data_IF_155412531714
#
_entry.id   IF_155412531714
#
_cell.length_a   1.000
_cell.length_b   1.000
_cell.length_c   1.000
_cell.angle_alpha   90.00
_cell.angle_beta   90.00
_cell.angle_gamma   90.00
#
_symmetry.space_group_name_H-M   'P 1'
#
loop_
_entity.id
_entity.type
_entity.pdbx_description
1 polymer ?
#
# COMPACT_ATOMS: atom_id res chain seq x y z
N UNK A 1 -51.19 -30.26 -52.73
CA UNK A 1 -51.41 -30.56 -51.34
C UNK A 1 -49.85 -30.41 -50.99
N UNK A 2 -49.09 -29.58 -50.30
CA UNK A 2 -47.43 -29.59 -50.03
C UNK A 2 -47.37 -29.50 -48.29
N UNK A 3 -46.87 -29.93 -47.67
CA UNK A 3 -47.19 -29.77 -46.35
C UNK A 3 -45.55 -29.26 -46.22
N UNK A 4 -45.25 -27.99 -45.59
CA UNK A 4 -44.25 -27.23 -45.14
C UNK A 4 -44.30 -27.92 -43.32
N UNK A 5 -43.37 -28.74 -43.30
CA UNK A 5 -42.56 -29.16 -41.70
C UNK A 5 -41.42 -27.82 -41.00
N UNK A 6 -42.12 -26.91 -40.60
CA UNK A 6 -41.22 -26.28 -40.28
C UNK A 6 -40.84 -26.96 -38.41
N UNK A 7 -39.31 -27.45 -38.73
CA UNK A 7 -38.53 -27.20 -37.71
C UNK A 7 -38.22 -26.34 -36.81
N UNK A 8 -38.54 -26.74 -35.65
CA UNK A 8 -38.44 -25.34 -34.16
C UNK A 8 -37.05 -25.86 -33.85
N UNK A 9 -36.10 -24.20 -34.13
CA UNK A 9 -34.81 -24.49 -33.67
C UNK A 9 -34.74 -24.34 -32.52
N UNK A 10 -34.65 -25.40 -31.38
CA UNK A 10 -34.16 -25.31 -30.31
C UNK A 10 -33.14 -24.67 -29.84
N UNK A 11 -32.73 -23.78 -29.60
CA UNK A 11 -31.92 -22.76 -29.18
C UNK A 11 -31.86 -23.33 -27.40
N UNK A 12 -30.21 -24.28 -27.55
CA UNK A 12 -29.87 -24.49 -26.09
C UNK A 12 -29.25 -23.46 -24.94
N UNK A 13 -29.24 -23.97 -23.90
CA UNK A 13 -28.98 -23.03 -23.34
C UNK A 13 -27.77 -21.91 -23.57
N UNK A 14 -27.99 -20.76 -23.39
CA UNK A 14 -26.92 -20.22 -23.54
C UNK A 14 -25.56 -20.00 -22.37
N UNK A 15 -24.24 -20.56 -22.94
CA UNK A 15 -23.13 -20.72 -21.86
C UNK A 15 -23.10 -19.51 -20.79
N UNK A 16 -22.72 -19.87 -19.41
CA UNK A 16 -23.00 -18.68 -18.43
C UNK A 16 -21.73 -17.70 -18.93
N UNK A 17 -22.18 -16.34 -18.91
CA UNK A 17 -21.50 -15.15 -19.46
C UNK A 17 -20.20 -15.02 -18.29
N UNK A 18 -19.28 -15.85 -18.86
CA UNK A 18 -17.71 -15.43 -17.86
C UNK A 18 -17.08 -14.31 -17.46
N UNK A 19 -17.40 -13.39 -18.94
CA UNK A 19 -17.76 -12.04 -18.39
C UNK A 19 -18.24 -11.35 -17.17
N UNK A 20 -19.24 -11.82 -16.49
CA UNK A 20 -19.20 -11.38 -15.28
C UNK A 20 -18.06 -10.46 -14.58
N UNK A 21 -17.77 -9.62 -15.17
CA UNK A 21 -16.77 -8.91 -13.99
C UNK A 21 -16.69 -8.91 -12.85
N UNK A 22 -16.07 -9.48 -12.16
CA UNK A 22 -15.64 -9.05 -10.14
C UNK A 22 -15.45 -7.62 -10.53
N UNK A 23 -16.21 -7.16 -9.47
CA UNK A 23 -16.36 -5.80 -9.06
C UNK A 23 -15.00 -5.07 -8.92
N UNK A 24 -15.15 -4.03 -9.59
CA UNK A 24 -13.93 -3.79 -9.57
C UNK A 24 -13.25 -3.14 -8.33
N UNK A 25 -12.23 -3.16 -7.63
CA UNK A 25 -11.66 -2.29 -6.74
C UNK A 25 -10.91 -0.87 -7.13
N UNK A 26 -11.78 0.25 -6.96
CA UNK A 26 -11.20 1.82 -7.25
C UNK A 26 -10.42 1.99 -5.68
N UNK A 27 -9.49 2.36 -6.68
CA UNK A 27 -8.15 2.96 -5.18
C UNK A 27 -8.01 4.14 -6.07
N UNK A 28 -8.20 5.53 -4.73
CA UNK A 28 -7.77 6.59 -4.70
C UNK A 28 -6.35 6.94 -4.12
N UNK A 29 -5.73 6.66 -5.47
CA UNK A 29 -4.08 7.45 -5.01
C UNK A 29 -3.37 8.51 -6.51
N UNK A 30 -2.60 8.90 -6.13
CA UNK A 30 -1.79 9.82 -7.23
C UNK A 30 -0.85 9.22 -7.09
N UNK A 31 -0.95 8.20 -6.26
CA UNK A 31 1.26 8.18 -6.22
C UNK A 31 1.21 6.88 -7.28
N UNK A 32 2.02 7.03 -8.43
CA UNK A 32 2.33 6.25 -9.19
C UNK A 32 2.76 4.30 -8.85
N UNK A 33 3.60 5.04 -7.71
CA UNK A 33 4.59 3.57 -7.14
C UNK A 33 3.71 2.90 -6.20
N UNK A 34 2.90 3.17 -5.55
CA UNK A 34 1.71 3.02 -4.86
C UNK A 34 0.85 2.17 -5.64
N UNK A 35 0.34 2.55 -6.66
CA UNK A 35 -0.69 2.00 -7.74
C UNK A 35 0.69 0.79 -8.41
N UNK A 36 1.14 0.91 -8.56
CA UNK A 36 2.24 -0.81 -9.22
C UNK A 36 1.92 -1.81 -8.17
N UNK A 37 2.83 -1.29 -6.82
CA UNK A 37 2.85 -2.25 -6.01
C UNK A 37 0.98 -2.81 -5.73
N UNK A 38 0.22 -2.03 -5.96
CA UNK A 38 -1.42 -2.55 -5.10
C UNK A 38 -1.98 -3.55 -6.56
N UNK A 39 -1.42 -2.79 -8.11
CA UNK A 39 -1.87 -4.05 -8.91
C UNK A 39 -1.05 -5.27 -9.35
N UNK A 40 0.12 -5.15 -8.34
CA UNK A 40 0.87 -6.73 -8.55
C UNK A 40 0.27 -7.69 -7.31
N UNK A 41 -0.37 -7.02 -6.54
CA UNK A 41 -0.80 -7.58 -5.20
C UNK A 41 -2.65 -8.35 -5.73
N UNK A 42 -3.12 -7.15 -6.18
CA UNK A 42 -4.49 -7.43 -6.86
C UNK A 42 -4.99 -7.69 -7.63
N UNK A 43 -3.66 -7.55 -8.49
CA UNK A 43 -3.93 -7.82 -10.38
C UNK A 43 -4.87 -7.27 -10.85
N UNK A 44 -5.27 -7.69 -12.28
CA UNK A 44 -6.29 -6.87 -12.63
C UNK A 44 -8.05 -6.30 -12.36
N UNK A 45 -8.32 -6.23 -11.14
CA UNK A 45 -9.24 -6.31 -10.64
C UNK A 45 -9.47 -4.65 -10.05
N UNK A 46 -8.02 -3.95 -10.49
CA UNK A 46 -7.76 -2.43 -9.64
C UNK A 46 -8.13 -1.13 -10.40
N UNK A 47 -9.14 -0.71 -10.28
CA UNK A 47 -9.34 0.83 -10.78
C UNK A 47 -8.60 1.53 -10.29
N UNK A 48 -8.25 2.71 -10.50
CA UNK A 48 -7.47 3.98 -9.88
C UNK A 48 -7.95 5.42 -10.43
N UNK A 49 -7.81 5.93 -9.39
CA UNK A 49 -7.95 7.62 -9.80
C UNK A 49 -7.54 8.21 -8.95
N UNK A 50 -6.88 9.39 -9.60
CA UNK A 50 -6.37 10.82 -9.03
C UNK A 50 -6.75 11.44 -8.13
N UNK A 51 -7.28 12.01 -6.82
CA UNK A 51 -7.87 12.97 -6.61
C UNK A 51 -6.75 13.91 -5.85
N UNK A 52 -7.20 15.21 -5.77
CA UNK A 52 -6.48 16.19 -5.12
C UNK A 52 -7.33 16.13 -3.66
N UNK A 53 -6.78 15.53 -2.94
CA UNK A 53 -7.48 15.31 -1.81
C UNK A 53 -6.62 16.35 -0.36
N UNK A 54 -6.84 16.46 0.64
CA UNK A 54 -6.59 17.67 1.92
C UNK A 54 -6.19 16.49 2.46
N UNK A 55 -4.59 16.82 2.96
CA UNK A 55 -3.95 15.75 3.97
C UNK A 55 -3.64 16.57 5.02
N UNK A 56 -4.22 15.88 5.87
CA UNK A 56 -4.02 16.63 7.10
C UNK A 56 -2.95 16.32 7.65
N UNK A 57 -2.47 17.04 9.07
CA UNK A 57 -1.35 16.64 9.42
C UNK A 57 -1.56 16.12 10.88
N UNK A 58 -1.26 15.21 11.62
CA UNK A 58 -1.23 13.70 12.55
C UNK A 58 0.28 13.02 12.47
N UNK A 59 0.27 12.68 13.80
CA UNK A 59 1.50 11.29 13.89
C UNK A 59 0.16 10.52 13.83
N UNK A 60 -0.64 10.41 14.13
CA UNK A 60 -1.79 8.79 14.10
C UNK A 60 -2.02 8.72 12.30
N UNK A 61 -1.48 7.82 12.08
CA UNK A 61 -1.75 6.94 10.94
C UNK A 61 -2.91 6.57 10.33
N UNK A 62 -4.16 6.08 11.33
CA UNK A 62 -5.50 5.63 11.22
C UNK A 62 -5.87 6.82 10.67
N UNK A 63 -5.70 8.28 12.24
CA UNK A 63 -6.68 9.54 11.71
C UNK A 63 -6.21 9.90 10.32
N UNK A 64 -5.42 10.26 9.29
CA UNK A 64 -4.70 10.36 8.25
C UNK A 64 -5.75 9.54 7.51
N UNK A 65 -5.36 7.76 7.27
CA UNK A 65 -5.93 7.73 6.64
C UNK A 65 -8.06 7.97 6.15
N UNK A 66 -8.28 7.76 7.52
CA UNK A 66 -9.70 7.96 7.50
C UNK A 66 -10.13 8.99 7.36
N UNK A 67 -9.91 10.25 7.52
CA UNK A 67 -9.91 11.73 6.93
C UNK A 67 -9.76 11.64 5.78
N UNK A 68 -8.69 10.47 4.92
CA UNK A 68 -8.57 10.51 3.38
C UNK A 68 -9.74 10.04 2.76
N UNK A 69 -9.77 8.91 3.43
CA UNK A 69 -10.63 7.85 2.92
C UNK A 69 -12.01 8.65 2.69
N UNK A 70 -12.67 9.37 3.83
CA UNK A 70 -14.27 9.64 3.94
C UNK A 70 -14.11 10.79 2.89
N UNK A 71 -13.43 11.76 2.86
CA UNK A 71 -13.46 12.74 1.67
C UNK A 71 -13.32 12.55 0.57
N UNK A 72 -12.42 10.99 0.10
CA UNK A 72 -12.72 10.71 -0.91
C UNK A 72 -13.98 10.15 -1.51
N UNK A 73 -14.46 9.68 -0.68
CA UNK A 73 -15.75 8.95 -0.64
C UNK A 73 -17.23 9.80 -0.80
N UNK A 74 -17.10 11.02 0.09
CA UNK A 74 -17.74 12.40 -0.44
C UNK A 74 -18.09 12.51 -1.85
N UNK A 75 -16.59 12.84 -2.02
CA UNK A 75 -16.20 12.96 -3.94
C UNK A 75 -16.57 11.76 -4.66
N UNK A 76 -16.48 11.23 -4.42
CA UNK A 76 -16.60 9.75 -5.39
C UNK A 76 -18.23 9.12 -5.43
N UNK A 77 -18.41 9.09 -4.71
CA UNK A 77 -20.30 8.80 -4.23
C UNK A 77 -20.18 7.09 -4.23
N UNK A 78 -19.19 6.42 -4.59
CA UNK A 78 -19.48 4.80 -4.42
C UNK A 78 -18.01 4.28 -3.70
N UNK A 79 -18.28 3.34 -3.49
CA UNK A 79 -17.56 2.10 -2.51
C UNK A 79 -15.55 2.34 -3.23
N UNK A 80 -15.21 2.85 -2.31
CA UNK A 80 -13.33 2.72 -2.79
C UNK A 80 -12.26 2.43 -1.72
N UNK A 81 -11.39 2.63 -1.92
CA UNK A 81 -10.02 1.87 -1.19
C UNK A 81 -8.92 3.58 -1.01
N UNK A 82 -8.70 3.61 0.16
CA UNK A 82 -7.59 4.27 0.47
C UNK A 82 -6.09 3.70 1.22
N UNK A 83 -4.77 4.43 0.60
CA UNK A 83 -3.91 3.25 1.77
C UNK A 83 -2.94 5.02 2.26
N UNK A 84 -2.58 4.69 3.20
CA UNK A 84 -1.59 5.83 3.85
C UNK A 84 -0.34 4.42 4.15
N UNK A 85 0.91 5.18 4.53
CA UNK A 85 2.20 4.51 4.71
C UNK A 85 2.40 5.77 6.20
N UNK A 86 3.21 4.71 6.87
CA UNK A 86 3.95 5.78 7.99
C UNK A 86 5.64 4.81 7.95
N UNK A 87 6.80 5.83 8.63
CA UNK A 87 7.40 5.64 8.84
C UNK A 87 8.14 6.23 10.21
N UNK A 88 8.13 5.31 11.16
CA UNK A 88 8.69 5.27 12.81
C UNK A 88 9.92 4.73 12.68
N UNK A 89 10.63 6.35 13.26
CA UNK A 89 12.47 5.90 13.83
C UNK A 89 12.27 5.90 15.37
N UNK A 90 12.87 4.57 16.01
CA UNK A 90 13.33 4.48 16.98
C UNK A 90 13.68 5.48 18.03
N UNK A 91 15.07 6.41 17.16
CA UNK A 91 15.66 7.12 17.62
C UNK A 91 15.25 8.79 17.45
N UNK A 92 13.79 8.41 17.22
CA UNK A 92 12.61 9.69 17.27
C UNK A 92 11.82 10.08 17.96
N UNK A 93 11.05 8.90 18.60
CA UNK A 93 10.38 8.44 19.33
C UNK A 93 8.83 7.89 18.60
N UNK A 94 9.24 7.22 17.63
CA UNK A 94 8.34 7.41 16.72
C UNK A 94 8.27 8.31 15.30
N UNK A 95 8.80 9.67 15.29
CA UNK A 95 9.07 10.59 14.01
C UNK A 95 9.69 9.77 13.13
N UNK A 96 9.43 10.35 11.68
CA UNK A 96 8.46 11.26 11.24
C UNK A 96 6.52 10.47 11.14
N UNK A 97 6.85 9.12 11.49
CA UNK A 97 5.56 8.48 11.00
C UNK A 97 5.04 8.65 9.89
N UNK A 98 3.43 9.51 9.51
CA UNK A 98 2.74 9.51 8.08
C UNK A 98 3.63 10.57 7.98
N UNK A 99 3.88 11.62 8.49
CA UNK A 99 5.37 13.08 7.71
C UNK A 99 6.21 12.79 7.10
N UNK A 100 6.69 11.31 7.00
CA UNK A 100 7.91 10.98 6.40
C UNK A 100 7.75 11.44 5.06
N UNK A 101 7.35 11.61 3.99
CA UNK A 101 7.31 12.42 2.59
C UNK A 101 8.04 13.74 3.22
N UNK A 102 7.47 14.55 4.13
CA UNK A 102 7.88 15.52 4.65
C UNK A 102 9.95 15.63 4.51
N UNK A 103 9.97 14.36 5.31
CA UNK A 103 11.43 14.20 5.84
C UNK A 103 12.27 14.14 4.69
N UNK A 104 11.81 13.25 3.73
CA UNK A 104 12.39 12.56 2.22
C UNK A 104 12.83 13.75 1.58
N UNK A 105 11.67 14.68 1.43
CA UNK A 105 11.90 15.44 0.27
C UNK A 105 12.98 16.82 1.19
N UNK A 106 13.01 17.21 2.47
CA UNK A 106 13.98 17.86 3.16
C UNK A 106 15.05 17.38 2.71
N UNK A 107 15.70 15.84 3.27
CA UNK A 107 16.61 15.66 3.76
C UNK A 107 17.24 14.02 2.32
N UNK A 108 16.36 13.20 2.19
CA UNK A 108 16.40 12.34 1.31
C UNK A 108 16.46 11.36 2.11
N UNK A 109 16.55 10.16 1.99
CA UNK A 109 16.61 8.40 2.11
C UNK A 109 17.95 8.30 3.56
N UNK A 110 19.07 8.81 2.71
CA UNK A 110 20.94 8.25 3.46
C UNK A 110 20.57 9.66 4.46
N UNK A 111 19.82 10.74 4.06
CA UNK A 111 20.04 12.14 4.90
C UNK A 111 19.25 11.83 7.08
N UNK A 112 18.14 11.01 6.22
CA UNK A 112 17.25 10.57 7.13
C UNK A 112 17.80 9.45 7.87
N UNK A 113 18.27 8.25 7.80
CA UNK A 113 19.49 7.43 8.14
C UNK A 113 20.20 7.77 8.50
N UNK A 114 21.08 8.41 8.35
CA UNK A 114 22.45 9.23 8.56
C UNK A 114 22.01 10.14 10.28
N UNK A 115 20.94 10.78 10.07
CA UNK A 115 20.28 11.08 11.15
C UNK A 115 19.71 10.76 12.90
N UNK A 116 18.95 9.71 11.96
CA UNK A 116 19.14 8.74 12.63
C UNK A 116 19.58 7.61 13.15
N UNK A 117 20.62 7.16 12.60
CA UNK A 117 22.16 6.58 13.47
C UNK A 117 22.96 7.39 14.40
N UNK A 118 22.71 8.31 14.20
CA UNK A 118 23.67 9.99 14.97
C UNK A 118 22.93 9.82 15.95
N UNK A 119 21.58 9.92 16.11
CA UNK A 119 21.13 9.98 17.72
C UNK A 119 20.93 8.87 18.36
N UNK A 120 20.68 7.51 17.57
CA UNK A 120 20.28 6.13 18.11
C UNK A 120 22.28 5.91 19.23
N UNK A 121 23.11 5.98 18.17
CA UNK A 121 24.16 6.20 18.88
C UNK A 121 24.79 6.86 19.89
N UNK A 122 24.22 7.72 20.07
CA UNK A 122 24.21 8.77 20.95
C UNK A 122 23.48 8.52 22.25
N UNK A 123 22.00 7.72 22.27
CA UNK A 123 21.49 7.27 22.96
C UNK A 123 20.79 6.26 23.83
N UNK A 124 21.62 5.09 22.78
CA UNK A 124 21.78 3.79 23.03
C UNK A 124 20.70 2.76 22.29
N UNK A 125 19.93 3.38 21.26
CA UNK A 125 18.74 2.89 20.97
C UNK A 125 18.72 2.22 19.78
N UNK A 126 20.07 2.34 18.92
CA UNK A 126 20.45 1.87 17.40
C UNK A 126 19.47 2.80 16.92
N UNK A 127 19.38 2.01 15.14
CA UNK A 127 18.67 2.90 14.31
C UNK A 127 17.74 1.67 13.88
N UNK A 128 16.82 1.12 14.52
CA UNK A 128 15.33 0.69 14.67
C UNK A 128 14.55 1.28 13.75
N UNK A 129 13.94 1.26 12.85
CA UNK A 129 12.60 1.87 12.72
C UNK A 129 11.66 0.46 12.13
N UNK A 130 10.21 1.04 11.98
CA UNK A 130 9.41 0.44 11.30
C UNK A 130 8.30 1.08 10.65
N UNK A 131 7.97 0.62 9.03
CA UNK A 131 7.93 0.68 7.68
C UNK A 131 5.61 -0.07 8.41
N UNK A 132 5.19 0.90 7.92
CA UNK A 132 3.51 0.75 8.44
C UNK A 132 2.79 1.12 7.09
N UNK A 133 1.82 0.02 7.35
CA UNK A 133 0.68 0.49 5.71
C UNK A 133 -0.47 -0.07 6.29
N UNK A 134 -1.39 0.90 6.09
CA UNK A 134 -2.70 0.76 6.68
C UNK A 134 -3.09 1.04 5.26
N UNK A 135 -4.39 0.39 4.87
CA UNK A 135 -5.58 0.61 3.65
C UNK A 135 -6.85 0.67 4.20
N UNK A 136 -7.69 0.97 3.80
CA UNK A 136 -9.01 1.77 4.30
C UNK A 136 -10.15 1.14 3.35
N UNK A 137 -10.94 0.51 3.25
CA UNK A 137 -12.45 0.45 2.33
C UNK A 137 -13.41 1.04 3.11
N UNK A 138 -14.10 1.80 1.97
CA UNK A 138 -15.11 2.48 2.53
C UNK A 138 -16.95 2.65 1.67
N UNK A 139 -17.70 2.09 1.95
CA UNK A 139 -19.11 2.12 0.92
C UNK A 139 -19.99 2.94 1.30
N UNK A 140 -19.95 3.68 2.59
CA UNK A 140 -20.80 5.31 3.06
C UNK A 140 -21.45 4.44 3.96
N UNK A 141 -21.54 3.19 4.56
CA UNK A 141 -22.45 2.52 5.49
C UNK A 141 -21.34 2.38 6.91
N UNK A 142 -20.58 1.41 6.22
CA UNK A 142 -18.95 0.73 7.22
C UNK A 142 -17.71 1.40 6.38
N UNK A 143 -16.63 1.29 7.47
CA UNK A 143 -15.06 0.76 7.17
C UNK A 143 -14.74 0.25 7.48
N UNK A 144 -13.57 -0.54 6.68
CA UNK A 144 -12.44 -1.75 6.61
C UNK A 144 -11.07 -1.28 6.84
N UNK A 145 -10.51 -1.31 8.10
CA UNK A 145 -8.98 -1.11 7.49
C UNK A 145 -8.33 -2.60 7.83
N UNK A 146 -7.04 -2.72 6.54
CA UNK A 146 -6.28 -3.44 6.80
C UNK A 146 -5.18 -2.84 7.00
N UNK A 147 -3.87 -3.26 7.81
CA UNK A 147 -2.93 -3.22 8.67
C UNK A 147 -1.94 -4.61 8.12
N UNK A 148 -0.70 -3.81 8.18
CA UNK A 148 0.58 -4.51 7.85
C UNK A 148 1.85 -3.69 8.72
N UNK A 149 2.58 -4.53 8.99
CA UNK A 149 3.88 -3.75 9.75
C UNK A 149 5.54 -4.62 9.56
N UNK A 150 5.83 -4.09 9.26
CA UNK A 150 7.16 -4.33 8.84
C UNK A 150 8.22 -3.90 9.93
N UNK A 151 9.09 -4.56 10.76
CA UNK A 151 10.19 -4.19 11.65
C UNK A 151 11.82 -3.84 11.14
N UNK A 152 12.53 -3.41 11.15
CA UNK A 152 14.07 -3.55 10.48
C UNK A 152 15.27 -2.44 11.39
N UNK A 153 16.09 -1.95 10.32
CA UNK A 153 16.88 -1.09 10.66
C UNK A 153 17.27 -0.24 9.51
N UNK A 154 17.63 1.15 9.79
CA UNK A 154 18.37 2.17 8.62
C UNK A 154 19.54 1.64 8.62
N UNK A 155 20.36 1.82 7.77
CA UNK A 155 21.58 1.77 7.15
C UNK A 155 22.46 2.42 6.10
N UNK A 156 23.34 2.71 6.28
CA UNK A 156 24.24 4.01 5.50
C UNK A 156 25.40 2.54 4.96
N UNK A 157 25.85 3.15 3.62
CA UNK A 157 25.02 4.03 2.51
C UNK A 157 24.01 3.67 1.96
N UNK A 158 23.08 4.02 1.23
CA UNK A 158 22.12 3.26 0.55
C UNK A 158 22.08 2.34 -0.12
N UNK A 159 21.32 1.33 -0.15
CA UNK A 159 21.85 0.14 -0.90
C UNK A 159 20.19 -0.59 -1.79
N UNK A 160 20.56 -0.70 -3.24
CA UNK A 160 19.52 -1.45 -4.29
C UNK A 160 19.00 0.12 -4.70
N UNK A 161 18.27 -0.05 -5.89
CA UNK A 161 18.04 0.99 -7.11
C UNK A 161 16.97 0.26 -7.15
N UNK A 162 15.56 -0.74 -6.30
CA UNK A 162 14.63 -0.88 -6.42
C UNK A 162 13.66 0.20 -5.47
N UNK A 163 12.34 0.14 -5.60
CA UNK A 163 11.55 0.45 -4.54
C UNK A 163 11.49 2.09 -4.04
N UNK A 164 11.48 3.01 -3.54
CA UNK A 164 11.22 4.31 -3.46
C UNK A 164 11.50 4.62 -2.22
N UNK A 165 11.15 6.39 -2.18
CA UNK A 165 11.19 6.66 -0.37
C UNK A 165 12.33 6.18 0.07
N UNK A 166 12.46 5.12 1.33
CA UNK A 166 12.89 4.95 1.87
C UNK A 166 13.39 3.31 1.88
N UNK A 167 13.48 2.52 1.15
CA UNK A 167 13.67 1.64 0.37
C UNK A 167 14.95 1.00 0.47
N UNK A 168 15.57 1.99 0.03
CA UNK A 168 17.80 1.71 -0.42
C UNK A 168 18.30 1.76 1.16
N UNK A 169 17.68 2.37 2.04
CA UNK A 169 17.80 2.43 3.69
C UNK A 169 17.49 1.55 4.79
N UNK A 170 16.33 1.14 4.17
CA UNK A 170 15.68 0.02 5.50
C UNK A 170 15.47 -1.64 4.96
N UNK A 171 16.90 -2.02 6.16
CA UNK A 171 16.87 -3.55 6.30
C UNK A 171 15.23 -3.98 7.00
N UNK A 172 14.87 -4.81 6.33
CA UNK A 172 13.22 -5.71 7.11
C UNK A 172 14.07 -6.84 7.82
N UNK A 173 13.57 -6.98 9.35
CA UNK A 173 13.57 -8.10 9.84
C UNK A 173 12.87 -9.18 9.02
N UNK A 174 13.28 -10.66 9.61
CA UNK A 174 12.81 -11.79 9.50
C UNK A 174 13.62 -12.42 7.75
N UNK A 175 14.11 -11.49 6.89
CA UNK A 175 14.69 -12.35 6.04
C UNK A 175 15.70 -13.33 5.91
N UNK A 176 15.42 -14.62 5.87
CA UNK A 176 16.67 -15.25 5.36
C UNK A 176 18.18 -15.18 4.94
N UNK A 177 19.12 -15.60 5.29
CA UNK A 177 20.20 -15.63 3.86
C UNK A 177 20.94 -14.25 4.69
N UNK A 178 21.35 -13.61 3.46
CA UNK A 178 22.25 -12.17 3.48
C UNK A 178 21.21 -11.00 3.42
N UNK A 179 21.07 -10.29 4.62
CA UNK A 179 20.90 -8.90 4.79
C UNK A 179 20.23 -8.31 3.45
N UNK A 180 19.59 -7.44 3.05
CA UNK A 180 19.21 -6.68 2.20
C UNK A 180 17.72 -6.11 2.35
N UNK A 181 18.43 -4.85 1.79
CA UNK A 181 17.46 -3.72 2.19
C UNK A 181 16.03 -4.10 1.13
N UNK A 182 14.96 -3.16 0.84
CA UNK A 182 14.05 -3.24 0.58
C UNK A 182 13.99 -2.73 -0.94
N UNK A 183 15.12 -1.67 -1.07
CA UNK A 183 15.27 -1.28 -2.53
C UNK A 183 16.46 -2.90 -2.94
N UNK A 184 17.04 -3.82 -2.70
CA UNK A 184 17.46 -4.94 -3.14
C UNK A 184 16.61 -6.06 -3.28
N UNK A 185 15.30 -5.98 -3.35
CA UNK A 185 14.39 -6.47 -3.63
C UNK A 185 13.75 -6.74 -4.52
N UNK A 186 13.22 -7.67 -5.12
CA UNK A 186 12.56 -7.98 -6.09
C UNK A 186 10.99 -7.73 -5.98
N UNK A 187 10.36 -6.94 -6.68
CA UNK A 187 8.78 -6.56 -6.59
C UNK A 187 7.72 -7.30 -5.89
N UNK A 188 7.97 -8.16 -6.22
CA UNK A 188 7.27 -9.61 -5.44
C UNK A 188 7.60 -10.05 -4.20
N UNK A 189 9.20 -9.73 -4.00
CA UNK A 189 9.75 -10.24 -3.10
C UNK A 189 9.47 -9.35 -1.39
N UNK A 190 9.72 -8.28 -2.44
CA UNK A 190 8.78 -6.86 -1.27
C UNK A 190 7.07 -6.86 -0.93
N UNK A 191 6.67 -7.52 -1.64
CA UNK A 191 4.87 -7.25 -1.35
C UNK A 191 4.97 -8.37 -0.70
N UNK A 192 5.41 -9.58 -0.82
CA UNK A 192 5.39 -10.51 0.51
C UNK A 192 5.43 -10.23 2.06
N UNK A 193 6.74 -9.34 2.02
CA UNK A 193 7.07 -8.92 3.27
C UNK A 193 6.98 -7.79 3.89
N UNK A 194 6.68 -7.44 2.81
CA UNK A 194 6.24 -5.55 3.47
C UNK A 194 4.93 -5.43 3.61
N UNK A 195 5.05 -4.06 4.55
CA UNK A 195 4.20 -3.78 5.25
C UNK A 195 2.77 -3.30 4.26
N UNK A 196 2.59 -3.21 2.85
CA UNK A 196 2.08 -3.04 2.08
C UNK A 196 1.18 -3.62 2.13
N UNK A 197 1.83 -5.13 1.26
CA UNK A 197 1.49 -6.22 0.84
C UNK A 197 0.43 -7.04 2.37
N UNK A 198 1.36 -7.06 3.57
CA UNK A 198 0.60 -7.21 4.72
C UNK A 198 -0.88 -6.65 4.95
N UNK A 199 -0.94 -4.81 4.90
CA UNK A 199 -1.96 -4.52 4.71
C UNK A 199 -3.49 -4.87 4.02
N UNK A 200 -2.95 -5.46 2.72
CA UNK A 200 -4.08 -5.36 1.40
C UNK A 200 -4.33 -7.27 1.76
N UNK A 201 -3.27 -7.75 2.15
CA UNK A 201 -3.82 -9.13 2.73
C UNK A 201 -4.57 -9.58 4.01
N UNK A 202 -4.67 -8.47 5.18
CA UNK A 202 -5.45 -8.07 5.94
C UNK A 202 -6.69 -7.94 5.63
N UNK A 203 -7.02 -6.65 5.39
CA UNK A 203 -8.21 -6.09 4.44
C UNK A 203 -8.86 -7.06 3.44
N UNK A 204 -8.10 -7.77 2.88
CA UNK A 204 -8.96 -8.91 2.49
C UNK A 204 -9.45 -10.19 3.17
N UNK A 205 -9.32 -10.15 4.46
CA UNK A 205 -9.23 -11.90 5.28
C UNK A 205 -10.96 -10.80 5.74
N UNK A 206 -11.43 -9.30 5.99
CA UNK A 206 -12.21 -9.13 6.43
C UNK A 206 -13.65 -8.97 5.45
#
# INVERSE_FOLDING_TARGET
MGFFSGAADTMGPMPPDENRRSPRILLVTGNPNKLEEARRILGSRLEAVDLDLPEIQSLDLLEVLRAKGWEAYRRVGRPLVVEETGFEIDAFGGFPGPLVKWMLEAMGPEGMARAALAVGEREGSGAGAVARGMVLYVDGERELVGEGVARGTLVVPPRGEGGFGWDPVFLPEGLSGRARTYGELAGAEKDRIGHRGQAWRDLAAK
#
